data_IF_670926483802
#
_entry.id   IF_670926483802
#
_cell.length_a   1.000
_cell.length_b   1.000
_cell.length_c   1.000
_cell.angle_alpha   90.00
_cell.angle_beta   90.00
_cell.angle_gamma   90.00
#
_symmetry.space_group_name_H-M   'P 1'
#
loop_
_entity.id
_entity.type
_entity.pdbx_description
1 polymer ?
#
# COMPACT_ATOMS: atom_id res chain seq x y z
N UNK A 1 -21.11 14.18 -13.97
CA UNK A 1 -21.05 12.59 -13.33
C UNK A 1 -20.73 12.29 -14.65
N UNK A 2 -19.94 11.85 -15.52
CA UNK A 2 -19.72 10.68 -16.13
C UNK A 2 -18.51 9.71 -15.69
N UNK A 3 -17.90 10.07 -14.44
CA UNK A 3 -16.92 9.05 -13.71
C UNK A 3 -17.47 7.45 -13.50
N UNK A 4 -18.62 7.57 -12.76
CA UNK A 4 -19.13 6.33 -12.48
C UNK A 4 -19.70 5.46 -13.39
N UNK A 5 -20.18 6.05 -14.65
CA UNK A 5 -21.09 5.36 -15.62
C UNK A 5 -19.96 4.26 -16.73
N UNK A 6 -18.73 4.29 -16.18
CA UNK A 6 -17.72 3.32 -17.10
C UNK A 6 -17.94 1.72 -16.33
N UNK A 7 -18.48 2.23 -15.19
CA UNK A 7 -18.10 0.74 -14.11
C UNK A 7 -19.71 -0.09 -14.47
N UNK A 8 -20.41 0.45 -15.52
CA UNK A 8 -21.80 -0.07 -16.22
C UNK A 8 -21.76 -1.39 -16.45
N UNK A 9 -22.27 -2.25 -16.45
CA UNK A 9 -22.47 -3.86 -16.92
C UNK A 9 -21.27 -4.46 -16.38
N UNK A 10 -21.37 -4.45 -15.30
CA UNK A 10 -20.35 -5.75 -14.28
C UNK A 10 -21.49 -6.90 -13.83
N UNK A 11 -21.81 -7.63 -13.32
CA UNK A 11 -22.13 -8.58 -12.55
C UNK A 11 -22.38 -8.20 -11.45
N UNK A 12 -23.79 -8.35 -10.75
CA UNK A 12 -23.87 -7.87 -9.19
C UNK A 12 -22.83 -8.37 -8.04
N UNK A 13 -22.47 -9.54 -8.60
CA UNK A 13 -21.40 -10.02 -7.68
C UNK A 13 -20.14 -8.86 -7.51
N UNK A 14 -19.59 -7.87 -8.23
CA UNK A 14 -18.66 -7.31 -8.31
C UNK A 14 -19.04 -6.08 -7.55
N UNK A 15 -20.37 -5.51 -8.18
CA UNK A 15 -21.21 -4.43 -6.96
C UNK A 15 -21.12 -4.68 -5.05
N UNK A 16 -21.45 -5.92 -5.26
CA UNK A 16 -21.36 -6.95 -3.85
C UNK A 16 -19.79 -6.74 -3.15
N UNK A 17 -18.77 -7.09 -3.60
CA UNK A 17 -17.70 -7.14 -3.37
C UNK A 17 -16.88 -5.80 -3.58
N UNK A 18 -17.67 -4.90 -4.36
CA UNK A 18 -17.33 -3.13 -4.14
C UNK A 18 -17.49 -2.70 -2.78
N UNK A 19 -18.70 -2.51 -2.32
CA UNK A 19 -19.50 -2.31 -1.07
C UNK A 19 -18.17 -3.01 0.20
N UNK A 20 -18.17 -4.57 0.17
CA UNK A 20 -17.83 -5.07 1.10
C UNK A 20 -16.19 -4.56 1.15
N UNK A 21 -15.45 -4.42 -0.02
CA UNK A 21 -13.92 -3.60 0.22
C UNK A 21 -14.11 -1.87 0.64
N UNK A 22 -15.61 -1.39 0.59
CA UNK A 22 -15.16 -0.21 1.50
C UNK A 22 -15.83 -0.33 2.42
N UNK A 23 -16.56 -1.02 2.85
CA UNK A 23 -16.84 -1.52 4.50
C UNK A 23 -15.85 -1.62 5.24
N UNK A 24 -14.78 -3.20 4.53
CA UNK A 24 -13.18 -3.46 5.44
C UNK A 24 -11.97 -2.25 5.23
N UNK A 25 -12.39 -1.30 4.32
CA UNK A 25 -10.74 -0.34 4.36
C UNK A 25 -11.33 0.81 4.81
N UNK A 26 -12.57 0.70 5.72
CA UNK A 26 -13.39 1.70 6.61
C UNK A 26 -13.00 1.66 7.84
N UNK A 27 -13.40 0.04 7.89
CA UNK A 27 -12.88 -0.43 9.54
C UNK A 27 -11.48 -1.00 9.73
N UNK A 28 -10.26 -1.07 8.68
CA UNK A 28 -8.94 -0.19 8.55
C UNK A 28 -8.36 0.87 9.48
N UNK A 29 -8.98 0.90 11.02
CA UNK A 29 -8.87 1.73 11.49
C UNK A 29 -7.55 1.81 12.32
N UNK A 30 -7.25 0.65 12.71
CA UNK A 30 -5.92 0.07 13.34
C UNK A 30 -4.03 0.82 13.14
N UNK A 31 -4.38 0.47 11.60
CA UNK A 31 -2.87 0.19 10.81
C UNK A 31 -2.90 1.84 10.21
N UNK A 32 -3.44 2.50 9.90
CA UNK A 32 -3.04 3.83 10.07
C UNK A 32 -2.52 4.52 11.71
N UNK A 33 -3.18 4.08 12.43
CA UNK A 33 -2.41 4.28 13.84
C UNK A 33 -1.48 3.32 15.05
N UNK A 34 -1.35 2.62 14.52
CA UNK A 34 0.02 1.74 14.53
C UNK A 34 0.99 2.39 15.17
N UNK A 35 1.65 2.95 14.60
CA UNK A 35 2.62 3.77 15.70
C UNK A 35 2.36 5.03 16.25
N UNK A 36 1.38 5.00 16.68
CA UNK A 36 0.34 6.12 18.03
C UNK A 36 -0.03 5.26 18.64
N UNK A 37 -0.53 3.87 18.76
CA UNK A 37 -1.10 3.00 19.20
C UNK A 37 0.13 2.22 20.01
N UNK A 38 1.56 2.13 19.45
CA UNK A 38 2.51 1.41 20.04
C UNK A 38 3.39 2.46 21.11
N UNK A 39 3.82 3.65 20.66
CA UNK A 39 3.86 4.71 21.00
C UNK A 39 3.20 5.48 22.10
N UNK A 40 2.26 5.86 22.23
CA UNK A 40 1.33 6.68 23.21
C UNK A 40 0.48 5.84 24.42
N UNK A 41 0.39 4.51 23.91
CA UNK A 41 -0.50 3.80 24.60
C UNK A 41 0.06 2.59 25.12
N UNK A 42 1.35 2.04 25.11
CA UNK A 42 2.31 1.32 24.95
C UNK A 42 3.76 1.62 25.68
N UNK A 43 3.92 2.97 25.27
CA UNK A 43 5.01 3.52 25.73
C UNK A 43 6.60 3.15 25.43
N UNK A 44 6.00 2.39 23.95
CA UNK A 44 7.40 2.01 23.23
C UNK A 44 7.76 2.96 22.45
N UNK A 45 9.49 2.99 22.60
CA UNK A 45 10.21 4.44 21.68
C UNK A 45 9.72 3.64 20.13
N UNK A 46 10.46 4.99 19.47
CA UNK A 46 10.20 5.12 18.23
C UNK A 46 10.88 3.66 17.16
N UNK A 47 12.25 3.30 17.89
CA UNK A 47 12.86 2.52 17.36
C UNK A 47 12.70 0.85 17.75
N UNK A 48 11.64 0.60 18.33
CA UNK A 48 10.69 -0.83 19.33
C UNK A 48 9.79 -0.69 17.74
N UNK A 49 9.01 0.41 17.80
CA UNK A 49 7.70 0.31 16.91
C UNK A 49 7.99 0.50 15.63
N UNK A 50 9.25 0.65 15.38
CA UNK A 50 9.90 0.39 14.14
C UNK A 50 10.02 -1.05 13.75
N UNK A 51 10.60 -1.93 14.84
CA UNK A 51 11.07 -3.00 14.92
C UNK A 51 9.93 -3.73 14.79
N UNK A 52 8.55 -3.75 16.06
CA UNK A 52 7.75 -4.33 15.77
C UNK A 52 6.48 -4.10 14.23
N UNK A 53 6.87 -2.89 13.48
CA UNK A 53 6.28 -2.80 12.07
C UNK A 53 7.02 -3.68 11.39
N UNK A 54 8.73 -3.87 11.32
CA UNK A 54 9.49 -4.65 10.33
C UNK A 54 8.83 -6.11 10.72
N UNK A 55 9.07 -6.51 11.63
CA UNK A 55 9.20 -8.26 12.31
C UNK A 55 7.67 -8.45 12.18
N UNK A 56 6.23 -7.67 12.00
CA UNK A 56 5.42 -8.03 11.32
C UNK A 56 5.39 -7.81 9.65
N UNK A 57 6.19 -7.10 9.40
CA UNK A 57 5.91 -7.27 7.79
C UNK A 57 6.67 -8.81 7.33
N UNK A 58 7.66 -8.93 7.62
CA UNK A 58 8.28 -10.42 8.24
C UNK A 58 7.34 -11.13 7.97
N UNK A 59 6.75 -11.63 8.89
CA UNK A 59 5.65 -12.76 9.01
C UNK A 59 4.30 -12.65 7.94
N UNK A 60 3.78 -11.47 7.55
CA UNK A 60 3.06 -11.60 6.35
C UNK A 60 3.47 -12.08 5.06
N UNK A 61 4.78 -11.47 4.90
CA UNK A 61 5.17 -12.30 3.53
C UNK A 61 4.74 -13.92 3.22
N UNK A 62 5.56 -15.19 3.97
CA UNK A 62 4.99 -16.44 4.05
C UNK A 62 3.60 -16.38 3.81
N UNK A 63 2.80 -15.77 4.21
CA UNK A 63 1.19 -15.98 4.32
C UNK A 63 0.52 -15.38 3.34
N UNK A 64 1.33 -14.94 2.29
CA UNK A 64 0.59 -14.75 0.61
C UNK A 64 1.37 -15.49 0.14
N UNK A 65 2.24 -15.86 -0.04
CA UNK A 65 2.45 -17.19 -0.69
C UNK A 65 1.84 -17.98 -0.18
N UNK A 66 1.54 -18.65 1.07
CA UNK A 66 0.71 -19.98 1.13
C UNK A 66 -0.84 -19.67 0.79
N UNK A 67 -0.97 -18.83 0.93
CA UNK A 67 -2.91 -18.11 0.79
C UNK A 67 -2.68 -18.45 -1.03
N UNK A 68 -1.48 -18.18 -1.52
CA UNK A 68 -1.97 -18.68 -2.98
C UNK A 68 -1.94 -19.99 -2.94
N UNK A 69 -1.28 -21.23 -2.74
CA UNK A 69 -1.46 -22.25 -2.85
C UNK A 69 -2.56 -22.89 -2.37
N UNK A 70 -3.35 -22.35 -1.28
CA UNK A 70 -4.66 -22.74 -1.05
C UNK A 70 -5.31 -22.24 -1.56
N UNK A 71 -5.85 -21.10 -2.20
CA UNK A 71 -6.25 -20.22 -3.16
C UNK A 71 -6.76 -21.30 -4.73
N UNK A 72 -5.69 -21.43 -4.83
CA UNK A 72 -5.78 -22.70 -6.00
C UNK A 72 -6.08 -24.13 -6.10
N UNK A 73 -5.70 -24.18 -4.85
CA UNK A 73 -6.44 -25.94 -4.39
C UNK A 73 -8.06 -25.98 -3.97
N UNK A 74 -8.28 -24.91 -3.49
CA UNK A 74 -9.61 -25.35 -2.56
C UNK A 74 -10.55 -23.98 -2.95
N UNK A 75 -11.94 -24.19 -2.48
CA UNK A 75 -13.19 -23.39 -2.63
C UNK A 75 -12.41 -21.81 -2.57
N UNK A 76 -12.30 -20.52 -3.19
CA UNK A 76 -11.93 -19.47 -3.25
C UNK A 76 -13.04 -19.06 -1.86
N UNK A 77 -14.30 -19.06 -2.29
CA UNK A 77 -15.00 -18.50 -1.32
C UNK A 77 -15.35 -18.89 -0.14
N UNK A 78 -15.02 -20.38 0.68
CA UNK A 78 -14.70 -20.82 1.58
C UNK A 78 -13.64 -21.05 2.22
N UNK A 79 -12.69 -20.54 1.69
CA UNK A 79 -11.17 -19.90 1.81
C UNK A 79 -11.23 -18.82 2.55
N UNK A 80 -12.04 -17.63 1.72
CA UNK A 80 -12.22 -16.29 2.33
C UNK A 80 -13.10 -16.27 3.84
N UNK A 81 -14.33 -16.82 3.84
CA UNK A 81 -14.57 -17.25 5.02
C UNK A 81 -14.19 -17.87 5.94
N UNK A 82 -13.63 -18.74 5.45
CA UNK A 82 -12.90 -19.40 7.03
C UNK A 82 -11.43 -18.63 7.18
N UNK A 83 -10.95 -18.11 7.01
CA UNK A 83 -9.64 -16.74 7.35
C UNK A 83 -10.54 -15.42 7.77
N UNK A 84 -11.56 -15.37 7.22
CA UNK A 84 -12.32 -14.24 7.63
C UNK A 84 -13.20 -14.39 9.10
N UNK A 85 -13.39 -15.75 9.47
CA UNK A 85 -13.99 -15.97 10.79
C UNK A 85 -12.92 -15.98 11.75
N UNK A 86 -11.68 -16.08 11.47
CA UNK A 86 -10.50 -16.41 12.51
C UNK A 86 -10.17 -14.86 12.60
N UNK A 87 -10.29 -14.31 11.80
CA UNK A 87 -9.44 -12.97 12.13
C UNK A 87 -10.46 -11.82 12.65
N UNK A 88 -11.75 -11.99 12.16
CA UNK A 88 -12.97 -11.97 13.24
C UNK A 88 -12.56 -11.63 14.67
N UNK A 89 -12.60 -13.22 14.99
CA UNK A 89 -12.54 -13.62 16.14
C UNK A 89 -11.67 -13.23 16.53
N UNK A 90 -10.08 -12.89 16.45
CA UNK A 90 -8.98 -12.73 16.94
C UNK A 90 -8.84 -10.76 17.29
N UNK A 91 -9.67 -9.99 15.86
CA UNK A 91 -9.65 -8.90 16.25
C UNK A 91 -10.91 -8.67 17.62
N UNK A 92 -11.64 -9.19 17.30
CA UNK A 92 -12.77 -9.20 18.67
C UNK A 92 -12.17 -9.29 20.33
N UNK A 93 -11.35 -10.34 20.22
CA UNK A 93 -10.47 -10.45 20.91
C UNK A 93 -9.84 -9.33 21.71
N UNK A 94 -8.48 -9.25 20.57
CA UNK A 94 -7.94 -8.16 20.72
C UNK A 94 -8.51 -6.72 21.03
N UNK A 95 -9.93 -6.43 20.78
CA UNK A 95 -10.38 -5.29 21.19
C UNK A 95 -11.05 -5.69 22.78
N UNK A 96 -11.06 -6.67 23.41
CA UNK A 96 -11.68 -6.74 24.31
C UNK A 96 -11.16 -7.13 25.17
N UNK A 97 -9.71 -7.47 25.32
CA UNK A 97 -8.52 -7.73 26.42
C UNK A 97 -7.69 -6.37 26.26
N UNK A 98 -7.25 -5.97 28.09
CA UNK A 98 -6.86 -4.38 27.90
C UNK A 98 -5.82 -4.46 27.28
N UNK A 99 -5.18 -3.44 26.66
CA UNK A 99 -4.50 -3.22 25.50
C UNK A 99 -2.89 -3.08 25.82
N UNK A 100 -2.79 -4.16 25.19
CA UNK A 100 -1.02 -4.63 25.82
C UNK A 100 -0.21 -4.78 24.35
N UNK A 101 1.14 -5.91 24.48
CA UNK A 101 2.06 -6.45 23.50
C UNK A 101 0.99 -7.85 23.01
N UNK A 102 0.72 -8.28 24.93
CA UNK A 102 -0.05 -9.32 23.39
C UNK A 102 -1.56 -8.81 22.81
N UNK A 103 -2.58 -8.57 23.11
CA UNK A 103 -3.42 -8.17 22.25
C UNK A 103 -2.63 -7.55 21.11
N UNK A 104 -1.78 -7.09 20.86
CA UNK A 104 -1.60 -6.77 19.48
C UNK A 104 -0.73 -7.87 19.04
N UNK A 105 -0.21 -8.62 19.29
CA UNK A 105 0.00 -10.01 19.03
C UNK A 105 -0.92 -10.76 18.58
N UNK A 106 -1.92 -11.20 18.95
CA UNK A 106 -3.83 -11.51 18.59
C UNK A 106 -3.96 -10.96 17.30
N UNK A 107 -3.81 -9.59 17.72
CA UNK A 107 -4.39 -8.89 16.22
C UNK A 107 -3.67 -9.24 14.89
N UNK A 108 -2.13 -9.12 15.16
CA UNK A 108 -0.86 -9.81 14.16
C UNK A 108 -1.65 -11.05 13.49
N UNK A 109 -1.78 -11.92 14.45
CA UNK A 109 -2.47 -13.59 14.09
C UNK A 109 -3.88 -13.21 13.01
N UNK A 110 -4.81 -12.12 13.53
CA UNK A 110 -5.97 -12.23 13.06
C UNK A 110 -5.31 -11.76 11.56
N UNK A 111 -4.64 -10.86 11.55
CA UNK A 111 -4.08 -9.58 10.31
C UNK A 111 -3.77 -10.91 9.38
N UNK A 112 -2.32 -11.99 9.75
CA UNK A 112 -1.84 -12.89 9.24
C UNK A 112 -3.32 -13.88 8.31
N UNK A 113 -3.90 -13.94 8.78
CA UNK A 113 -5.10 -14.97 8.19
C UNK A 113 -5.78 -14.15 7.02
N UNK A 114 -5.86 -12.04 7.24
CA UNK A 114 -6.46 -11.89 6.65
C UNK A 114 -5.75 -11.27 5.34
N UNK A 115 -4.07 -11.47 5.65
CA UNK A 115 -3.28 -11.30 4.24
C UNK A 115 -3.37 -12.82 3.56
N UNK A 116 -3.73 -14.18 4.24
CA UNK A 116 -3.53 -15.31 3.24
C UNK A 116 -5.03 -15.33 3.11
N UNK A 117 -6.11 -14.48 3.02
CA UNK A 117 -6.98 -14.60 2.33
C UNK A 117 -6.69 -13.81 0.95
N UNK A 118 -6.24 -13.21 0.81
CA UNK A 118 -6.17 -12.19 -0.14
C UNK A 118 -5.86 -12.79 -1.56
N UNK A 119 -5.55 -13.55 -1.60
CA UNK A 119 -4.88 -14.41 -3.33
C UNK A 119 -6.08 -14.95 -3.80
N UNK A 120 -6.91 -15.67 -2.21
CA UNK A 120 -8.29 -16.35 -2.58
C UNK A 120 -9.46 -15.25 -2.89
N UNK A 121 -9.87 -13.64 -2.62
CA UNK A 121 -10.41 -12.89 -2.75
C UNK A 121 -10.08 -12.41 -4.22
N UNK A 122 -8.61 -12.42 -4.65
CA UNK A 122 -8.48 -11.97 -5.82
C UNK A 122 -8.44 -12.65 -6.99
N UNK A 123 -8.60 -14.06 -6.49
CA UNK A 123 -9.30 -15.14 -7.95
C UNK A 123 -10.37 -15.40 -8.14
N UNK A 124 -11.13 -15.13 -6.69
CA UNK A 124 -12.69 -15.15 -6.81
C UNK A 124 -13.34 -13.73 -7.31
N UNK A 125 -12.65 -12.62 -7.54
CA UNK A 125 -12.96 -11.58 -8.34
C UNK A 125 -12.64 -11.91 -9.53
N UNK A 126 -11.91 -12.19 -10.18
CA UNK A 126 -11.43 -12.97 -11.66
C UNK A 126 -12.29 -14.03 -12.12
N UNK A 127 -13.13 -14.77 -10.88
CA UNK A 127 -14.05 -15.99 -11.57
C UNK A 127 -14.68 -15.15 -11.55
N UNK A 128 -16.32 -14.52 -10.97
CA UNK A 128 -17.30 -13.84 -10.52
C UNK A 128 -17.16 -13.25 -12.37
N UNK A 129 -15.83 -12.42 -12.30
CA UNK A 129 -15.64 -11.25 -13.65
C UNK A 129 -15.98 -12.16 -14.93
N UNK A 130 -16.53 -11.40 -15.74
CA UNK A 130 -16.27 -11.51 -17.61
C UNK A 130 -14.71 -10.91 -17.38
N UNK A 131 -13.96 -12.07 -18.80
CA UNK A 131 -12.78 -11.85 -18.92
C UNK A 131 -12.44 -10.28 -19.64
N UNK A 132 -13.39 -10.22 -20.36
CA UNK A 132 -13.19 -9.02 -21.00
C UNK A 132 -13.61 -7.27 -19.98
N UNK A 133 -13.60 -7.54 -18.80
CA UNK A 133 -14.19 -6.71 -18.07
C UNK A 133 -13.24 -6.71 -16.29
N UNK A 134 -12.65 -7.86 -16.33
CA UNK A 134 -11.92 -7.87 -15.30
C UNK A 134 -10.73 -6.84 -14.90
N UNK A 135 -10.35 -5.72 -15.64
CA UNK A 135 -10.22 -4.32 -15.61
C UNK A 135 -10.71 -3.52 -15.03
N UNK A 136 -11.84 -3.36 -15.63
CA UNK A 136 -13.23 -3.05 -14.75
C UNK A 136 -13.40 -2.97 -13.40
N UNK A 137 -13.22 -4.13 -12.95
CA UNK A 137 -13.78 -4.80 -11.72
C UNK A 137 -12.74 -4.53 -10.60
N UNK A 138 -11.43 -4.82 -10.42
CA UNK A 138 -10.32 -4.72 -10.38
C UNK A 138 -10.48 -3.06 -10.12
N UNK A 139 -10.35 -1.74 -10.96
CA UNK A 139 -10.73 -0.29 -10.86
C UNK A 139 -11.55 -0.15 -9.99
N UNK A 140 -13.11 -0.41 -9.91
CA UNK A 140 -14.16 -0.61 -9.06
C UNK A 140 -13.46 -0.85 -7.26
N UNK A 141 -12.76 -1.87 -7.31
CA UNK A 141 -12.20 -2.41 -5.89
C UNK A 141 -11.30 -1.72 -5.54
N UNK A 142 -10.65 -0.95 -6.26
CA UNK A 142 -9.77 -0.27 -6.08
C UNK A 142 -10.33 1.34 -5.51
N UNK A 143 -11.11 1.75 -6.44
CA UNK A 143 -11.94 2.99 -6.17
C UNK A 143 -12.52 2.68 -4.67
N UNK A 144 -13.39 1.14 -4.29
CA UNK A 144 -13.84 0.99 -2.98
C UNK A 144 -13.13 1.08 -1.84
N UNK A 145 -11.94 0.32 -2.48
CA UNK A 145 -10.71 0.52 -1.19
C UNK A 145 -9.91 2.06 -0.43
N UNK A 146 -9.80 3.07 -1.42
CA UNK A 146 -9.82 4.51 -1.28
C UNK A 146 -10.87 4.93 -0.63
N UNK A 147 -11.89 4.74 -0.91
CA UNK A 147 -13.46 5.11 -0.26
C UNK A 147 -13.31 5.08 1.07
N UNK A 148 -12.89 4.04 1.71
CA UNK A 148 -13.27 3.27 2.86
C UNK A 148 -11.74 4.17 3.66
N UNK A 149 -10.70 4.08 3.22
CA UNK A 149 -8.90 4.35 3.95
C UNK A 149 -9.47 6.04 3.89
N UNK A 150 -10.15 6.83 3.36
CA UNK A 150 -10.33 8.53 3.35
C UNK A 150 -10.66 8.13 4.84
N UNK A 151 -12.34 7.72 5.38
CA UNK A 151 -12.72 7.46 6.81
C UNK A 151 -12.13 7.27 7.88
N UNK A 152 -11.14 6.03 7.58
CA UNK A 152 -11.15 4.90 8.48
C UNK A 152 -9.50 5.79 9.59
N UNK A 153 -8.82 6.22 9.09
CA UNK A 153 -8.06 7.31 10.25
C UNK A 153 -8.48 8.39 11.01
N UNK A 154 -9.35 8.89 10.05
CA UNK A 154 -10.42 10.23 10.78
C UNK A 154 -11.07 9.37 12.02
N UNK A 155 -11.71 8.53 11.56
CA UNK A 155 -12.79 7.95 12.82
C UNK A 155 -11.85 7.10 13.74
N UNK A 156 -10.62 6.59 13.62
CA UNK A 156 -9.54 5.99 13.89
C UNK A 156 -8.95 7.10 15.15
N UNK A 157 -8.45 8.34 14.56
CA UNK A 157 -8.18 9.33 15.90
C UNK A 157 -9.43 10.48 16.21
N UNK A 158 -10.52 10.15 16.38
CA UNK A 158 -11.78 10.15 17.17
C UNK A 158 -11.70 9.40 18.40
N UNK A 159 -11.53 7.85 18.14
CA UNK A 159 -11.79 7.09 18.99
C UNK A 159 -10.67 6.72 19.82
N UNK A 160 -9.62 7.12 19.43
CA UNK A 160 -8.22 7.20 20.19
C UNK A 160 -7.60 6.91 21.28
N UNK A 161 -8.37 8.28 22.09
CA UNK A 161 -8.13 8.79 23.22
C UNK A 161 -8.85 7.66 24.43
N UNK A 162 -9.83 7.43 24.35
CA UNK A 162 -11.05 6.98 25.07
C UNK A 162 -11.65 5.73 24.57
N UNK A 163 -11.50 5.02 23.11
CA UNK A 163 -12.68 4.64 23.07
C UNK A 163 -11.84 3.19 21.83
N UNK A 164 -9.95 3.10 21.98
CA UNK A 164 -9.30 3.03 21.63
C UNK A 164 -9.94 1.43 20.94
N UNK A 165 -10.68 0.45 22.11
CA UNK A 165 -10.79 -0.70 21.88
C UNK A 165 -12.00 -0.61 20.87
N UNK A 166 -12.89 0.17 20.96
CA UNK A 166 -13.85 0.05 19.69
C UNK A 166 -13.31 -0.23 18.24
N UNK A 167 -12.04 0.63 18.04
CA UNK A 167 -11.31 0.15 16.49
C UNK A 167 -10.97 -0.87 16.04
N UNK A 168 -10.64 -1.57 17.37
CA UNK A 168 -10.67 -2.96 17.47
C UNK A 168 -11.21 -4.07 16.82
N UNK A 169 -12.73 -3.56 17.89
CA UNK A 169 -13.96 -4.25 17.59
C UNK A 169 -14.67 -4.16 16.07
N UNK A 170 -14.31 -2.75 15.74
CA UNK A 170 -14.96 -2.11 14.55
C UNK A 170 -14.48 -2.96 13.38
N UNK A 171 -12.86 -3.08 13.20
CA UNK A 171 -12.10 -3.60 12.37
C UNK A 171 -12.88 -5.00 12.06
N UNK A 172 -12.80 -5.77 13.24
CA UNK A 172 -13.29 -7.20 13.22
C UNK A 172 -14.85 -7.31 12.59
N UNK A 173 -15.90 -6.15 12.94
CA UNK A 173 -17.27 -6.32 12.49
C UNK A 173 -16.97 -5.83 11.07
N UNK A 174 -16.46 -4.88 10.77
CA UNK A 174 -16.11 -4.41 9.25
C UNK A 174 -15.95 -5.56 8.06
N UNK A 175 -14.92 -6.44 8.90
CA UNK A 175 -14.56 -7.79 8.36
C UNK A 175 -16.10 -8.58 8.08
N UNK A 176 -16.40 -8.97 9.07
CA UNK A 176 -17.73 -9.75 9.34
C UNK A 176 -18.64 -9.06 8.02
N UNK A 177 -19.11 -7.84 8.10
CA UNK A 177 -19.74 -7.11 7.41
C UNK A 177 -19.30 -7.85 5.75
N UNK A 178 -18.34 -7.48 5.17
CA UNK A 178 -17.55 -7.79 4.03
C UNK A 178 -17.63 -9.63 3.52
N UNK A 179 -17.31 -10.50 4.97
CA UNK A 179 -17.77 -11.85 4.71
C UNK A 179 -19.24 -12.30 4.82
N UNK A 180 -20.24 -11.61 4.97
CA UNK A 180 -21.42 -12.00 5.16
C UNK A 180 -22.40 -11.75 4.18
N UNK A 181 -21.36 -10.30 3.49
CA UNK A 181 -21.69 -10.00 1.99
C UNK A 181 -21.51 -10.81 0.91
N UNK A 182 -20.21 -11.53 1.16
CA UNK A 182 -19.61 -12.48 0.16
C UNK A 182 -20.63 -13.62 0.43
N UNK A 183 -20.75 -14.48 1.44
CA UNK A 183 -21.27 -15.23 2.00
C UNK A 183 -22.78 -15.63 1.46
N UNK A 184 -23.58 -14.58 1.26
CA UNK A 184 -24.69 -14.80 0.91
C UNK A 184 -24.98 -14.10 -0.37
N UNK A 185 -24.66 -13.31 -0.68
CA UNK A 185 -24.68 -12.64 -2.40
C UNK A 185 -23.24 -13.35 -3.36
N UNK A 186 -22.35 -13.85 -3.13
CA UNK A 186 -20.95 -14.00 -4.38
C UNK A 186 -21.92 -15.53 -4.46
N UNK A 187 -22.34 -16.06 -5.40
CA UNK A 187 -22.55 -17.20 -5.98
C UNK A 187 -20.91 -17.74 -6.12
N UNK A 188 -20.76 -19.18 -5.58
CA UNK A 188 -19.60 -20.08 -4.97
C UNK A 188 -19.45 -20.16 -7.26
N UNK A 189 -18.12 -19.84 -7.49
CA UNK A 189 -17.71 -20.35 -9.00
C UNK A 189 -17.57 -21.19 -9.23
N UNK A 190 -18.68 -22.23 -10.24
CA UNK A 190 -18.90 -23.83 -10.08
C UNK A 190 -17.23 -23.96 -10.01
N UNK A 191 -16.77 -25.31 -9.73
CA UNK A 191 -15.48 -25.37 -9.96
C UNK A 191 -15.00 -26.02 -11.50
N UNK A 192 -14.49 -24.94 -12.47
CA UNK A 192 -13.82 -25.42 -13.46
C UNK A 192 -12.70 -26.04 -12.38
N UNK A 193 -12.50 -27.08 -12.24
CA UNK A 193 -11.81 -28.15 -12.51
C UNK A 193 -11.50 -28.30 -14.41
N UNK A 194 -10.52 -27.70 -14.53
CA UNK A 194 -10.00 -27.67 -15.94
C UNK A 194 -9.60 -26.13 -16.38
N UNK A 195 -9.83 -25.32 -15.92
CA UNK A 195 -9.46 -24.01 -17.07
C UNK A 195 -8.52 -22.93 -16.25
N UNK A 196 -7.32 -23.50 -15.69
CA UNK A 196 -6.33 -22.50 -14.95
C UNK A 196 -5.26 -23.30 -15.40
N UNK A 197 -4.80 -24.29 -16.12
CA UNK A 197 -3.46 -24.48 -17.20
C UNK A 197 -3.72 -23.28 -18.18
N UNK A 198 -3.28 -22.68 -18.32
CA UNK A 198 -2.58 -21.54 -19.34
C UNK A 198 -1.81 -22.58 -19.49
N UNK A 199 -2.32 -23.49 -20.61
CA UNK A 199 -0.96 -24.24 -21.07
C UNK A 199 -0.48 -22.83 -22.50
N UNK A 200 -0.64 -21.95 -22.74
CA UNK A 200 -0.35 -21.19 -23.44
C UNK A 200 1.51 -20.25 -23.11
N UNK A 201 2.26 -21.07 -22.59
CA UNK A 201 3.54 -20.76 -21.98
C UNK A 201 4.33 -22.05 -21.80
N UNK A 202 3.83 -23.22 -22.27
CA UNK A 202 4.56 -24.56 -21.91
C UNK A 202 4.90 -24.93 -23.54
N UNK A 203 4.65 -24.04 -24.81
CA UNK A 203 5.15 -24.28 -26.24
C UNK A 203 5.39 -22.93 -26.80
N UNK A 204 6.86 -22.41 -25.98
CA UNK A 204 7.82 -22.29 -27.15
C UNK A 204 9.40 -22.20 -26.16
N UNK A 205 10.02 -23.16 -26.72
CA UNK A 205 11.00 -23.55 -26.44
C UNK A 205 11.58 -22.74 -27.64
N UNK A 206 12.96 -22.10 -26.82
CA UNK A 206 14.12 -21.35 -27.81
C UNK A 206 14.56 -20.01 -27.14
N UNK A 207 14.53 -19.81 -26.45
CA UNK A 207 15.98 -18.86 -25.91
C UNK A 207 15.90 -18.80 -24.16
N UNK A 208 17.15 -18.97 -24.04
CA UNK A 208 17.64 -19.40 -22.98
C UNK A 208 17.04 -18.72 -21.49
N UNK A 209 16.66 -19.84 -21.10
CA UNK A 209 16.23 -19.05 -19.84
C UNK A 209 16.97 -18.62 -18.25
N UNK A 210 17.33 -17.12 -18.98
CA UNK A 210 17.99 -16.09 -18.10
C UNK A 210 17.94 -15.81 -17.54
N UNK A 211 18.68 -15.92 -15.72
CA UNK A 211 18.25 -15.89 -14.75
C UNK A 211 17.80 -14.12 -14.41
N UNK A 212 16.73 -14.33 -13.36
CA UNK A 212 16.53 -12.42 -12.86
C UNK A 212 17.19 -12.09 -12.84
N UNK A 213 18.56 -12.64 -12.04
CA UNK A 213 19.94 -11.84 -11.76
C UNK A 213 20.68 -11.47 -13.30
N UNK A 214 20.47 -12.29 -14.19
CA UNK A 214 21.27 -12.12 -15.65
C UNK A 214 20.27 -11.01 -16.57
N UNK A 215 18.77 -10.52 -16.10
CA UNK A 215 17.78 -9.38 -16.51
C UNK A 215 18.23 -8.37 -15.59
N UNK A 216 18.04 -8.60 -14.56
CA UNK A 216 18.79 -7.17 -13.38
C UNK A 216 19.74 -6.40 -13.99
N UNK A 217 20.81 -7.89 -13.74
CA UNK A 217 22.36 -6.93 -14.47
C UNK A 217 22.57 -6.66 -15.43
N UNK A 218 21.90 -7.08 -16.71
CA UNK A 218 21.90 -6.87 -17.99
C UNK A 218 21.53 -5.23 -18.19
N UNK A 219 20.25 -4.74 -17.57
CA UNK A 219 19.66 -3.77 -17.37
C UNK A 219 20.17 -2.47 -16.52
N UNK A 220 21.13 -1.49 -16.74
CA UNK A 220 21.10 -0.48 -16.13
C UNK A 220 20.14 0.30 -15.38
N UNK A 221 19.40 0.56 -16.74
CA UNK A 221 18.00 1.30 -16.07
C UNK A 221 17.32 0.30 -14.98
N UNK A 222 16.72 -1.00 -15.12
CA UNK A 222 15.92 -1.41 -14.06
C UNK A 222 17.12 -1.07 -12.87
N UNK A 223 18.69 -1.71 -13.15
CA UNK A 223 19.03 -1.18 -11.49
C UNK A 223 18.72 0.10 -10.75
N UNK A 224 18.80 1.15 -11.38
CA UNK A 224 18.78 2.50 -11.49
C UNK A 224 17.23 2.72 -10.30
N UNK A 225 16.29 2.11 -11.42
CA UNK A 225 15.14 2.04 -10.84
C UNK A 225 14.69 1.22 -9.67
N UNK A 226 15.18 0.30 -9.41
CA UNK A 226 15.02 -0.86 -8.25
C UNK A 226 15.50 0.08 -7.03
N UNK A 227 16.73 0.49 -7.46
CA UNK A 227 17.19 1.60 -6.13
C UNK A 227 16.66 3.08 -6.21
N UNK A 228 16.20 3.36 -6.77
CA UNK A 228 15.44 4.74 -6.83
C UNK A 228 14.14 4.26 -5.97
N UNK A 229 13.34 3.20 -6.59
CA UNK A 229 12.06 3.07 -5.85
C UNK A 229 12.15 2.36 -4.58
N UNK A 230 13.40 1.61 -3.83
CA UNK A 230 13.87 1.10 -2.90
C UNK A 230 13.65 2.45 -1.43
N UNK A 231 14.67 3.47 -2.26
CA UNK A 231 14.80 4.52 -1.49
C UNK A 231 13.81 5.49 -1.15
N UNK A 232 13.21 5.43 -2.67
CA UNK A 232 11.38 6.31 -2.30
C UNK A 232 10.83 5.92 -1.41
N UNK A 233 10.45 4.71 -1.67
CA UNK A 233 9.09 3.90 -0.47
C UNK A 233 10.41 3.80 1.02
N UNK A 234 11.49 3.72 1.35
CA UNK A 234 12.08 3.94 2.14
C UNK A 234 11.70 5.02 2.82
N UNK A 235 11.79 6.47 2.15
CA UNK A 235 11.12 7.54 2.79
C UNK A 235 9.94 7.48 2.89
N UNK A 236 8.94 7.12 1.72
CA UNK A 236 7.31 7.42 1.85
C UNK A 236 6.50 6.53 2.90
N UNK A 237 7.39 6.00 3.63
CA UNK A 237 7.47 4.77 4.60
C UNK A 237 7.00 6.18 5.85
N UNK A 238 7.80 7.32 5.85
CA UNK A 238 8.02 8.14 7.28
C UNK A 238 6.15 8.87 7.22
N UNK A 239 5.55 8.60 6.15
CA UNK A 239 3.80 9.02 6.20
C UNK A 239 3.13 8.66 7.29
N UNK A 240 3.50 7.30 7.41
CA UNK A 240 2.98 6.07 8.20
C UNK A 240 3.50 6.14 9.37
N UNK A 241 4.63 6.37 9.48
CA UNK A 241 5.41 6.33 10.41
C UNK A 241 6.17 7.39 11.48
N UNK A 242 6.89 8.08 10.79
CA UNK A 242 7.64 10.07 11.62
C UNK A 242 6.44 10.74 11.80
N UNK A 243 5.58 11.14 10.84
CA UNK A 243 4.64 11.84 10.51
C UNK A 243 3.83 11.86 12.14
N UNK A 244 3.04 10.66 12.38
CA UNK A 244 2.45 10.72 12.83
C UNK A 244 2.92 10.99 14.54
N UNK A 245 4.31 10.40 14.56
CA UNK A 245 4.90 11.01 16.02
C UNK A 245 5.43 12.69 15.90
N UNK A 246 5.63 12.99 15.06
CA UNK A 246 5.96 14.37 14.95
C UNK A 246 4.57 14.78 15.14
N UNK A 247 3.58 14.96 14.74
CA UNK A 247 2.11 15.88 14.94
C UNK A 247 1.77 15.45 16.36
N UNK A 248 1.97 13.84 17.00
CA UNK A 248 1.71 13.74 18.08
C UNK A 248 2.84 14.48 19.33
N UNK A 249 3.82 14.54 19.11
CA UNK A 249 5.00 15.84 19.95
C UNK A 249 4.51 17.00 20.09
N UNK A 250 4.03 17.34 18.57
CA UNK A 250 3.90 18.76 18.54
C UNK A 250 2.36 19.11 19.13
N UNK A 251 1.74 18.30 19.19
CA UNK A 251 0.49 18.87 20.05
C UNK A 251 -0.47 17.51 20.71
N UNK A 252 0.01 17.41 22.40
CA UNK A 252 -0.23 15.75 22.65
C UNK A 252 -1.44 15.37 22.88
N UNK A 253 -2.74 16.36 22.82
CA UNK A 253 -3.60 15.98 23.28
C UNK A 253 -4.37 15.47 22.34
N UNK A 254 -4.05 16.52 20.64
CA UNK A 254 -5.16 16.18 19.70
C UNK A 254 -4.28 15.57 18.35
N UNK A 255 -2.88 15.54 18.43
CA UNK A 255 -2.42 15.08 17.68
C UNK A 255 -2.71 13.38 16.52
N UNK A 256 -3.61 12.77 16.98
CA UNK A 256 -3.91 11.86 16.66
C UNK A 256 -5.18 12.19 15.65
N UNK A 257 -5.88 13.17 16.24
CA UNK A 257 -7.35 13.75 15.08
C UNK A 257 -6.77 14.28 14.21
N UNK A 258 -5.39 15.35 13.81
CA UNK A 258 -5.02 15.90 13.44
C UNK A 258 -4.26 15.40 12.15
N UNK A 259 -3.75 13.81 12.47
CA UNK A 259 -2.85 13.22 11.95
C UNK A 259 -3.82 12.41 10.95
N UNK A 260 -5.08 12.13 11.73
CA UNK A 260 -6.76 11.62 11.23
C UNK A 260 -7.04 12.42 9.55
N UNK A 261 -7.20 13.87 10.37
CA UNK A 261 -7.41 14.64 9.24
C UNK A 261 -6.71 15.18 8.12
N UNK A 262 -5.38 14.90 8.45
CA UNK A 262 -3.97 15.35 7.42
C UNK A 262 -4.45 14.18 6.32
N UNK A 263 -4.59 12.68 7.36
CA UNK A 263 -4.46 11.62 6.06
C UNK A 263 -5.87 12.25 5.13
N UNK A 264 -6.88 12.45 5.74
CA UNK A 264 -8.28 12.86 4.82
C UNK A 264 -7.73 13.64 3.98
N UNK A 265 -7.18 14.59 3.73
CA UNK A 265 -6.70 15.36 2.89
C UNK A 265 -5.76 14.95 1.85
N UNK A 266 -5.01 13.91 1.92
CA UNK A 266 -4.54 13.40 0.80
C UNK A 266 -4.98 12.26 0.34
N UNK A 267 -5.89 11.76 0.86
CA UNK A 267 -6.51 10.77 0.17
C UNK A 267 -8.23 12.01 -0.36
N UNK A 268 -8.56 12.45 -0.20
CA UNK A 268 -9.61 13.77 -1.10
C UNK A 268 -8.55 14.47 -2.38
N UNK A 269 -7.77 14.78 -1.63
CA UNK A 269 -6.61 15.03 -3.20
C UNK A 269 -5.95 13.88 -3.92
N UNK A 270 -6.04 12.90 -3.43
CA UNK A 270 -5.58 11.62 -4.58
C UNK A 270 -6.99 11.26 -5.71
N UNK A 271 -7.99 11.38 -5.07
CA UNK A 271 -9.27 11.06 -5.50
C UNK A 271 -9.48 12.21 -6.52
N UNK A 272 -9.43 13.50 -5.84
CA UNK A 272 -9.69 14.47 -7.18
C UNK A 272 -8.41 14.94 -8.20
N UNK A 273 -7.06 14.79 -7.67
CA UNK A 273 -5.89 15.02 -8.48
C UNK A 273 -5.59 13.86 -9.57
N UNK A 274 -5.88 13.31 -9.18
CA UNK A 274 -5.62 11.30 -10.08
C UNK A 274 -5.43 11.91 -11.50
N UNK A 275 -6.62 12.19 -11.64
CA UNK A 275 -7.26 12.10 -13.12
C UNK A 275 -6.89 13.35 -13.58
N UNK A 276 -6.61 14.06 -13.68
CA UNK A 276 -6.21 15.80 -13.49
C UNK A 276 -4.34 15.89 -13.75
N UNK A 277 -3.78 15.32 -13.06
CA UNK A 277 -2.50 14.91 -13.04
C UNK A 277 -2.30 14.13 -14.29
N UNK A 278 -3.06 12.56 -14.50
CA UNK A 278 -2.69 12.02 -15.73
C UNK A 278 -3.09 12.56 -16.61
N UNK A 279 -3.51 13.27 -16.88
CA UNK A 279 -3.75 14.26 -18.37
C UNK A 279 -3.55 15.60 -18.53
N UNK A 280 -2.64 15.77 -17.69
CA UNK A 280 -1.92 16.96 -17.84
C UNK A 280 -0.65 16.66 -17.75
N UNK A 281 0.12 15.14 -17.46
CA UNK A 281 1.11 15.06 -17.52
C UNK A 281 1.61 13.73 -18.84
N UNK A 282 0.10 13.19 -19.00
CA UNK A 282 0.09 12.40 -20.25
C UNK A 282 1.47 11.72 -20.95
N UNK A 283 1.61 13.20 -21.55
CA UNK A 283 2.69 13.57 -22.86
C UNK A 283 4.63 12.95 -21.86
N UNK A 284 4.47 13.31 -20.33
CA UNK A 284 5.88 13.27 -19.74
C UNK A 284 6.25 11.94 -19.91
N UNK A 285 7.53 11.75 -19.99
CA UNK A 285 8.05 10.07 -20.41
C UNK A 285 7.90 9.88 -19.10
N UNK A 286 7.68 8.41 -18.40
CA UNK A 286 8.41 7.92 -17.27
C UNK A 286 9.27 7.86 -16.34
N UNK A 287 10.08 8.02 -16.61
CA UNK A 287 11.02 7.92 -15.55
C UNK A 287 11.52 9.81 -15.61
N UNK A 288 10.52 10.26 -16.33
CA UNK A 288 10.61 12.15 -15.70
C UNK A 288 9.67 12.15 -14.98
N UNK A 289 8.39 11.60 -15.20
CA UNK A 289 7.15 11.61 -14.20
C UNK A 289 7.29 11.32 -12.63
N UNK A 290 8.27 10.03 -12.84
CA UNK A 290 8.85 9.13 -11.46
C UNK A 290 9.89 10.28 -10.85
N UNK A 291 10.65 10.96 -11.62
CA UNK A 291 11.95 11.94 -11.04
C UNK A 291 11.40 13.27 -10.29
N UNK A 292 9.97 13.61 -11.17
CA UNK A 292 9.53 15.16 -10.97
C UNK A 292 8.16 14.45 -9.68
N UNK A 293 8.07 13.66 -9.18
CA UNK A 293 7.11 13.27 -8.30
C UNK A 293 7.94 12.99 -7.33
N UNK A 294 9.10 12.44 -6.55
CA UNK A 294 10.42 12.28 -5.91
C UNK A 294 10.43 13.35 -5.56
N UNK A 295 10.56 13.96 -6.58
CA UNK A 295 11.45 15.76 -6.02
C UNK A 295 9.93 16.80 -5.52
N UNK A 296 9.29 16.56 -5.94
CA UNK A 296 7.53 17.11 -4.70
C UNK A 296 7.82 16.26 -3.29
N UNK A 297 8.12 15.06 -3.67
CA UNK A 297 8.01 14.29 -1.99
C UNK A 297 9.25 14.96 -1.53
N UNK A 298 10.42 15.14 -1.65
CA UNK A 298 11.42 15.74 -0.62
C UNK A 298 10.77 17.01 -0.65
N UNK A 299 10.54 17.92 -1.01
CA UNK A 299 9.93 19.48 -0.61
C UNK A 299 8.88 19.28 0.15
N UNK A 300 8.01 18.42 -0.01
CA UNK A 300 7.28 18.06 1.15
C UNK A 300 7.94 17.74 2.50
N UNK A 301 9.01 17.08 2.38
CA UNK A 301 9.61 16.47 3.38
C UNK A 301 10.09 17.74 4.30
N UNK A 302 10.80 18.73 3.40
CA UNK A 302 11.67 20.11 3.64
C UNK A 302 10.14 20.88 4.42
N UNK A 303 9.16 21.09 3.66
CA UNK A 303 7.72 21.27 4.43
C UNK A 303 7.50 20.89 5.60
N UNK A 304 7.59 19.48 6.31
CA UNK A 304 7.18 19.21 7.39
C UNK A 304 7.95 19.25 8.24
N UNK A 305 9.58 19.46 8.34
CA UNK A 305 10.70 19.99 8.71
C UNK A 305 10.37 21.36 8.94
N UNK A 306 9.57 22.34 8.44
CA UNK A 306 9.71 23.60 8.96
C UNK A 306 8.30 23.51 9.64
N UNK A 307 7.14 23.08 9.76
CA UNK A 307 5.65 22.66 9.87
C UNK A 307 5.56 22.44 11.30
N UNK A 308 6.70 22.16 11.77
CA UNK A 308 7.02 22.29 13.65
C UNK A 308 5.91 23.07 14.03
N UNK A 309 4.74 22.37 14.79
CA UNK A 309 3.55 23.55 16.10
C UNK A 309 3.25 23.85 14.82
N UNK A 310 2.92 24.14 13.69
CA UNK A 310 1.85 24.76 13.08
C UNK A 310 1.14 23.92 12.14
N UNK A 311 -0.47 23.98 12.69
CA UNK A 311 -1.28 23.13 11.98
C UNK A 311 -1.35 23.73 10.58
N UNK A 312 -1.75 24.62 9.86
CA UNK A 312 -1.81 24.72 8.44
C UNK A 312 -0.59 24.39 7.95
N UNK A 313 0.50 24.15 8.60
CA UNK A 313 2.07 23.69 7.74
C UNK A 313 1.75 22.66 7.40
N UNK A 314 1.06 21.55 8.12
CA UNK A 314 0.97 20.08 7.72
C UNK A 314 -0.05 19.93 7.02
N UNK A 315 -0.84 20.86 6.58
CA UNK A 315 -1.86 20.13 5.73
C UNK A 315 -1.23 21.23 4.43
N UNK A 316 -0.17 22.13 4.47
CA UNK A 316 0.44 22.40 2.93
C UNK A 316 1.19 21.76 2.09
N UNK A 317 2.18 20.90 3.62
CA UNK A 317 3.21 19.79 3.45
C UNK A 317 2.40 18.73 2.65
N UNK A 318 1.32 18.45 3.42
CA UNK A 318 0.49 16.77 2.74
C UNK A 318 -0.15 17.04 1.23
N UNK A 319 -0.64 18.42 1.01
CA UNK A 319 -1.08 18.88 -0.48
C UNK A 319 0.18 18.41 -1.35
N UNK A 320 1.37 18.98 -1.14
CA UNK A 320 2.47 18.81 -1.65
C UNK A 320 3.25 17.41 -1.53
N UNK A 321 3.42 16.75 -0.82
CA UNK A 321 3.21 15.21 -0.63
C UNK A 321 2.37 14.41 -1.38
N UNK A 322 1.11 14.56 -1.58
CA UNK A 322 0.16 13.74 -2.36
C UNK A 322 0.32 14.38 -3.56
N UNK A 323 0.88 15.02 -4.59
CA UNK A 323 1.03 15.59 -5.70
C UNK A 323 2.30 14.63 -6.11
N UNK A 324 3.23 14.37 -5.04
CA UNK A 324 4.50 13.50 -5.48
C UNK A 324 3.91 12.15 -5.52
N UNK A 325 3.18 11.53 -4.64
CA UNK A 325 2.64 10.23 -4.26
C UNK A 325 2.04 9.95 -5.41
N UNK A 326 0.98 10.41 -6.27
CA UNK A 326 0.03 10.26 -7.06
C UNK A 326 1.10 9.59 -8.44
N UNK A 327 2.02 11.04 -8.99
CA UNK A 327 2.96 10.49 -10.18
C UNK A 327 3.91 9.38 -9.88
N UNK A 328 4.23 9.00 -8.40
CA UNK A 328 5.41 7.71 -8.54
C UNK A 328 4.65 6.45 -8.41
N UNK A 329 3.26 6.79 -8.08
CA UNK A 329 2.03 5.33 -7.68
C UNK A 329 2.02 5.38 -9.48
N UNK A 330 1.28 6.21 -10.41
CA UNK A 330 0.98 5.39 -11.33
C UNK A 330 2.09 5.02 -12.16
N UNK A 331 3.28 5.52 -12.04
CA UNK A 331 4.51 5.45 -12.89
C UNK A 331 5.33 3.85 -12.29
N UNK A 332 5.01 3.58 -11.18
CA UNK A 332 5.85 2.18 -11.01
C UNK A 332 5.25 0.87 -12.16
N UNK A 333 3.93 0.67 -12.34
CA UNK A 333 3.64 -0.32 -12.91
C UNK A 333 3.54 -0.43 -14.14
N UNK A 334 3.49 0.95 -15.22
CA UNK A 334 3.62 1.29 -16.54
C UNK A 334 5.41 1.07 -16.76
N UNK A 335 6.06 1.70 -16.17
CA UNK A 335 7.65 1.67 -16.24
C UNK A 335 8.44 -0.22 -16.47
N UNK A 336 7.84 -1.25 -15.65
CA UNK A 336 8.44 -2.46 -15.47
C UNK A 336 7.63 -2.91 -16.66
N UNK A 337 6.27 -2.92 -16.89
CA UNK A 337 5.19 -4.04 -18.11
C UNK A 337 6.21 -3.08 -18.91
N UNK A 338 6.79 -1.92 -19.57
CA UNK A 338 7.21 -1.70 -21.06
C UNK A 338 8.60 -2.04 -21.07
N UNK A 339 9.52 -2.43 -19.93
CA UNK A 339 10.90 -2.54 -19.92
C UNK A 339 11.38 -4.19 -19.53
N UNK A 340 10.19 -4.74 -19.05
CA UNK A 340 10.28 -5.91 -18.62
C UNK A 340 9.85 -7.30 -19.41
N UNK A 341 10.39 -8.24 -20.19
CA UNK A 341 10.09 -9.11 -20.71
C UNK A 341 8.91 -9.59 -20.36
N UNK A 342 7.34 -9.80 -20.82
CA UNK A 342 6.46 -10.54 -20.26
C UNK A 342 6.51 -11.62 -19.39
N UNK A 343 7.13 -12.62 -19.35
CA UNK A 343 7.17 -13.75 -18.40
C UNK A 343 8.30 -13.65 -17.38
N UNK A 344 8.82 -12.36 -17.39
CA UNK A 344 9.94 -11.77 -16.17
C UNK A 344 8.83 -11.14 -15.36
N UNK A 345 7.89 -10.35 -15.20
CA UNK A 345 7.53 -8.99 -15.11
C UNK A 345 6.99 -9.56 -13.49
N UNK A 346 6.18 -10.44 -13.15
CA UNK A 346 6.06 -10.99 -12.30
C UNK A 346 7.10 -11.39 -10.88
N UNK A 347 8.20 -11.63 -11.63
CA UNK A 347 9.32 -12.08 -10.33
C UNK A 347 9.73 -10.88 -10.45
N UNK A 348 10.29 -9.75 -11.12
CA UNK A 348 11.08 -8.01 -11.15
C UNK A 348 9.89 -7.87 -9.92
N UNK A 349 8.67 -7.49 -10.17
CA UNK A 349 7.39 -6.79 -9.42
C UNK A 349 7.85 -7.67 -7.80
N UNK A 350 8.25 -8.62 -7.66
CA UNK A 350 8.79 -9.55 -6.42
C UNK A 350 10.08 -8.80 -5.73
N UNK A 351 11.01 -8.70 -6.72
CA UNK A 351 11.84 -8.71 -6.08
C UNK A 351 11.86 -6.82 -5.62
N UNK A 352 11.29 -6.20 -6.57
CA UNK A 352 11.18 -4.79 -6.73
C UNK A 352 10.56 -4.10 -5.14
N UNK A 353 9.09 -5.35 -4.89
CA UNK A 353 8.70 -4.98 -3.80
C UNK A 353 9.51 -5.34 -2.51
N UNK A 354 10.01 -6.75 -2.78
CA UNK A 354 10.88 -7.39 -1.19
C UNK A 354 12.03 -5.78 -1.29
N UNK A 355 12.34 -5.52 -1.75
CA UNK A 355 14.03 -4.62 -1.88
C UNK A 355 13.37 -3.17 -1.19
N UNK A 356 12.13 -2.78 -1.62
CA UNK A 356 11.62 -1.79 -1.30
C UNK A 356 10.51 -1.95 0.39
N UNK A 357 10.56 -3.05 0.34
CA UNK A 357 9.72 -3.32 1.94
C UNK A 357 10.70 -3.47 2.94
N UNK A 358 12.12 -3.96 2.48
CA UNK A 358 13.43 -4.05 3.39
C UNK A 358 13.95 -2.49 3.44
N UNK A 359 14.01 -1.77 2.49
CA UNK A 359 14.19 -0.05 2.77
C UNK A 359 13.47 0.65 3.72
N UNK A 360 11.98 0.32 3.54
CA UNK A 360 10.87 0.65 4.23
C UNK A 360 10.95 0.82 5.83
N UNK A 361 11.98 -0.89 5.96
CA UNK A 361 11.84 -0.99 7.44
C UNK A 361 12.77 -0.56 7.96
N UNK A 362 14.24 -0.38 7.29
CA UNK A 362 15.51 0.06 7.46
C UNK A 362 15.61 1.34 8.03
N UNK A 363 14.95 2.51 7.34
CA UNK A 363 14.60 3.75 6.84
C UNK A 363 13.25 4.01 8.32
N UNK A 364 12.41 3.53 8.59
CA UNK A 364 11.65 3.36 9.77
C UNK A 364 12.79 3.50 11.26
N UNK A 365 13.45 2.40 11.34
CA UNK A 365 14.43 1.88 12.31
C UNK A 365 15.56 2.98 12.35
N UNK A 366 16.27 3.25 11.29
CA UNK A 366 17.21 4.50 11.84
C UNK A 366 16.30 5.67 12.13
N UNK A 367 15.50 6.12 11.26
CA UNK A 367 14.74 7.81 11.59
C UNK A 367 14.25 7.49 12.60
N UNK A 368 13.90 6.18 13.27
CA UNK A 368 13.16 6.13 14.72
C UNK A 368 14.39 6.28 15.70
N UNK A 369 15.24 5.66 15.76
CA UNK A 369 16.54 5.91 16.42
C UNK A 369 16.94 7.52 16.99
N UNK A 370 16.88 8.35 15.36
CA UNK A 370 17.63 9.13 15.60
C UNK A 370 16.11 10.22 15.85
N UNK A 371 15.07 10.06 15.62
CA UNK A 371 14.05 10.72 16.78
C UNK A 371 13.67 10.63 17.88
N UNK A 372 14.63 9.91 18.29
CA UNK A 372 13.97 8.85 20.23
C UNK A 372 15.95 10.03 20.72
N UNK A 373 16.57 9.87 20.16
CA UNK A 373 17.97 10.31 20.51
C UNK A 373 18.23 11.76 20.33
N UNK A 374 18.00 12.16 19.03
CA UNK A 374 18.27 13.75 18.32
C UNK A 374 17.40 14.52 18.36
N UNK A 375 15.99 14.03 18.12
CA UNK A 375 14.63 14.65 17.73
C UNK A 375 14.00 14.82 16.53
N UNK A 376 13.12 15.55 16.30
CA UNK A 376 12.77 15.20 15.27
C UNK A 376 13.34 16.29 14.00
N UNK A 377 13.89 17.19 14.43
CA UNK A 377 14.27 17.59 13.04
C UNK A 377 15.45 16.90 12.25
N UNK A 378 16.16 16.39 13.03
CA UNK A 378 17.32 14.99 12.42
C UNK A 378 16.37 13.85 11.81
N UNK A 379 15.35 13.40 12.18
CA UNK A 379 14.92 12.86 11.39
C UNK A 379 14.04 12.72 10.25
N UNK A 380 13.64 14.05 10.10
CA UNK A 380 12.86 14.52 8.69
C UNK A 380 14.22 15.19 7.75
N UNK A 381 15.35 15.49 8.30
CA UNK A 381 16.51 15.75 7.74
C UNK A 381 17.15 14.33 6.87
N UNK A 382 17.10 13.05 8.32
CA UNK A 382 17.43 11.72 7.31
C UNK A 382 16.13 11.36 6.38
N UNK A 383 15.67 11.48 6.35
CA UNK A 383 13.60 11.41 5.23
C UNK A 383 14.43 12.21 4.07
N UNK A 384 14.84 13.63 3.95
CA UNK A 384 15.27 14.18 2.74
C UNK A 384 16.08 13.50 2.30
N UNK A 385 17.39 12.97 3.12
CA UNK A 385 18.06 12.18 2.55
C UNK A 385 18.52 11.18 1.66
N UNK A 386 17.26 10.21 2.93
CA UNK A 386 16.99 8.99 1.38
C UNK A 386 15.91 9.75 0.45
N UNK A 387 15.25 10.24 0.82
CA UNK A 387 14.52 10.72 -0.46
C UNK A 387 15.39 11.35 -2.19
N UNK A 388 16.23 12.51 -1.32
CA UNK A 388 17.27 12.47 -2.45
C UNK A 388 18.35 11.67 -2.81
N UNK A 389 18.61 11.22 -2.68
CA UNK A 389 18.64 9.27 -2.70
C UNK A 389 18.55 9.06 -4.19
N UNK A 390 17.01 8.87 -3.84
CA UNK A 390 16.21 8.23 -5.25
C UNK A 390 15.99 9.42 -5.91
N UNK A 391 15.61 10.88 -5.92
CA UNK A 391 16.23 11.74 -6.67
C UNK A 391 16.94 11.47 -7.59
N UNK A 392 18.70 11.69 -7.01
CA UNK A 392 20.06 11.35 -8.05
C UNK A 392 19.90 10.32 -8.62
N UNK A 393 19.35 8.81 -8.29
CA UNK A 393 18.98 7.87 -8.85
C UNK A 393 18.00 7.92 -9.79
N UNK A 394 16.84 8.48 -9.89
CA UNK A 394 15.89 9.16 -11.12
C UNK A 394 16.12 10.02 -11.68
N UNK A 395 17.38 11.29 -11.71
CA UNK A 395 18.25 11.69 -12.70
C UNK A 395 19.69 11.52 -13.28
N UNK A 396 19.88 9.88 -12.90
CA UNK A 396 20.79 9.33 -13.95
C UNK A 396 19.87 8.17 -14.53
N UNK A 397 18.89 7.95 -14.20
CA UNK A 397 17.77 6.80 -14.72
C UNK A 397 17.03 7.24 -15.94
N UNK A 398 16.81 9.06 -15.81
CA UNK A 398 16.36 9.32 -17.10
C UNK A 398 17.09 9.10 -18.37
N UNK A 399 18.59 10.03 -18.51
CA UNK A 399 19.11 9.52 -19.59
C UNK A 399 19.61 8.31 -19.96
N UNK A 400 19.98 7.30 -18.83
CA UNK A 400 19.94 5.90 -18.88
C UNK A 400 18.77 5.50 -19.79
N UNK A 401 17.46 5.47 -19.20
CA UNK A 401 16.85 4.72 -20.02
C UNK A 401 16.48 4.58 -21.82
N UNK A 402 16.33 6.33 -21.78
CA UNK A 402 16.79 6.89 -22.92
C UNK A 402 17.71 6.09 -23.89
N UNK A 403 19.05 6.14 -23.63
CA UNK A 403 19.93 5.14 -24.23
C UNK A 403 19.56 4.17 -24.13
N UNK A 404 18.85 3.01 -23.70
CA UNK A 404 18.81 1.85 -23.28
C UNK A 404 17.24 1.64 -24.39
N UNK A 405 16.45 2.15 -24.00
CA UNK A 405 15.21 1.92 -25.07
C UNK A 405 14.46 2.74 -25.71
N UNK A 406 15.66 3.71 -26.49
CA UNK A 406 15.82 4.54 -27.49
C UNK A 406 13.99 4.59 -28.32
N UNK A 407 13.78 2.75 -28.56
CA UNK A 407 12.37 2.72 -29.28
C UNK A 407 10.97 3.24 -28.72
N UNK A 408 11.18 2.83 -27.19
CA UNK A 408 10.19 3.89 -26.39
C UNK A 408 9.94 5.62 -26.59
N UNK A 409 11.45 6.25 -27.00
CA UNK A 409 10.90 7.44 -26.97
C UNK A 409 11.28 8.24 -28.25
N UNK A 410 10.72 7.36 -29.61
CA UNK A 410 10.35 7.67 -30.62
C UNK A 410 9.65 8.69 -31.15
N UNK A 411 8.43 8.77 -30.30
CA UNK A 411 7.51 9.79 -30.14
C UNK A 411 7.64 11.36 -29.55
N UNK A 412 8.88 11.35 -29.10
CA UNK A 412 9.19 12.78 -28.63
C UNK A 412 9.73 13.78 -29.72
#
# INVERSE_FOLDING_TARGET
MKIFTQYKGLKKENYILFLGRIVTNLGAMIWPMMTLILNKKLGLNAAETATFIIVSGIMFLPANLIGGHIADKYNKKRVIIYCDIVSIILFVISGLMPLSFYSLCVLLVGALFQTLEGPAYDALVAAVTPPDKREKAFSLLYLGANIGLIMSPTLAGLLFNDYLWLCFIISGLAISVSTVLIGLFVKNPESTEGVIHSDAEAEEGGSSKKSIFEIIKASRSLILFIIAYSFYKGAYSQFGYLMPLDISKAFPENGSLIYGTVNSVNCIIVVLCTPLLTMILEKMPLPKKYAFGTILQTISFGMFLLSFGVIPGYYASIIMFTFGEILTTIVVGAYLSERVPGNYIGRIYGVTNFTSAFMSGLVQYVSGSIFDEIGTGPAWVFSIVMTMISVIACLILVPEDRKEFRGLYACE
#
